data_IF_909209298225
#
_entry.id   IF_909209298225
#
_cell.length_a   1.000
_cell.length_b   1.000
_cell.length_c   1.000
_cell.angle_alpha   90.00
_cell.angle_beta   90.00
_cell.angle_gamma   90.00
#
_symmetry.space_group_name_H-M   'P 1'
#
loop_
_entity.id
_entity.type
_entity.pdbx_description
1 polymer ?
#
# COMPACT_ATOMS: atom_id res chain seq x y z
N UNK A 1 20.16 2.04 -2.67
CA UNK A 1 20.05 0.33 -3.32
C UNK A 1 18.63 0.69 -4.35
N UNK A 2 19.13 0.57 -5.60
CA UNK A 2 17.67 0.50 -6.01
C UNK A 2 16.91 -0.77 -6.71
N UNK A 3 15.34 -0.86 -6.58
CA UNK A 3 14.95 -2.32 -7.57
C UNK A 3 15.20 -1.91 -9.00
N UNK A 4 15.52 -2.90 -9.03
CA UNK A 4 15.35 -3.23 -10.73
C UNK A 4 14.17 -4.47 -11.72
N UNK A 5 14.46 -4.12 -12.32
CA UNK A 5 13.05 -4.89 -13.21
C UNK A 5 13.39 -6.51 -12.76
N UNK A 6 14.74 -6.75 -12.92
CA UNK A 6 14.96 -8.69 -12.46
C UNK A 6 14.58 -8.69 -10.98
N UNK A 7 14.69 -7.94 -10.63
CA UNK A 7 14.22 -7.88 -8.78
C UNK A 7 12.66 -7.85 -8.63
N UNK A 8 11.98 -7.26 -9.62
CA UNK A 8 10.67 -6.59 -9.06
C UNK A 8 10.18 -8.45 -10.16
N UNK A 9 10.48 -9.03 -11.37
CA UNK A 9 10.09 -10.08 -12.34
C UNK A 9 10.66 -11.46 -11.55
N UNK A 10 11.93 -11.55 -10.95
CA UNK A 10 12.34 -12.69 -10.22
C UNK A 10 11.88 -12.83 -8.86
N UNK A 11 12.14 -11.68 -8.34
CA UNK A 11 12.05 -11.52 -6.84
C UNK A 11 10.62 -11.34 -6.02
N UNK A 12 9.93 -11.46 -6.73
CA UNK A 12 8.79 -10.63 -6.76
C UNK A 12 7.28 -10.58 -7.75
N UNK A 13 7.60 -11.42 -8.63
CA UNK A 13 6.80 -12.14 -9.39
C UNK A 13 5.91 -10.87 -10.39
N UNK A 14 6.64 -10.04 -10.42
CA UNK A 14 5.60 -8.95 -11.50
C UNK A 14 5.54 -9.06 -12.69
N UNK A 15 4.45 -8.96 -13.57
CA UNK A 15 4.30 -8.74 -15.31
C UNK A 15 6.05 -8.01 -15.49
N UNK A 16 6.71 -8.84 -16.65
CA UNK A 16 7.95 -8.15 -17.22
C UNK A 16 7.34 -6.68 -17.64
N UNK A 17 6.07 -6.70 -18.04
CA UNK A 17 5.91 -5.21 -18.83
C UNK A 17 5.16 -3.70 -17.57
N UNK A 18 4.91 -4.47 -16.44
CA UNK A 18 4.43 -4.06 -15.47
C UNK A 18 5.85 -3.35 -15.00
N UNK A 19 6.81 -4.66 -14.33
CA UNK A 19 7.98 -4.01 -13.70
C UNK A 19 9.12 -3.12 -14.85
N UNK A 20 9.14 -3.80 -16.16
CA UNK A 20 9.98 -2.37 -17.38
C UNK A 20 9.11 -1.13 -17.13
N UNK A 21 7.98 -1.45 -16.73
CA UNK A 21 7.03 0.48 -17.41
C UNK A 21 7.50 1.05 -16.11
N UNK A 22 7.14 0.75 -14.49
CA UNK A 22 7.59 1.58 -13.34
C UNK A 22 9.26 1.75 -13.07
N UNK A 23 9.98 0.56 -14.00
CA UNK A 23 11.31 1.20 -13.45
C UNK A 23 11.79 1.99 -14.70
N UNK A 24 11.66 2.46 -15.60
CA UNK A 24 11.75 3.09 -16.46
C UNK A 24 11.49 4.34 -16.49
N UNK A 25 10.08 4.80 -15.89
CA UNK A 25 9.21 5.67 -15.56
C UNK A 25 10.30 6.97 -15.03
N UNK A 26 9.92 7.99 -15.52
CA UNK A 26 10.38 9.51 -14.76
C UNK A 26 10.06 9.54 -13.89
N UNK A 27 10.68 10.09 -12.43
CA UNK A 27 10.10 10.90 -11.24
C UNK A 27 9.19 11.84 -11.78
N UNK A 28 7.80 12.06 -11.36
CA UNK A 28 7.21 12.81 -11.70
C UNK A 28 7.76 14.46 -11.32
N UNK A 29 7.94 15.64 -12.24
CA UNK A 29 8.25 16.99 -11.76
C UNK A 29 7.22 18.12 -10.57
N UNK A 30 7.86 18.29 -9.51
CA UNK A 30 7.06 19.05 -8.70
C UNK A 30 6.04 18.21 -8.09
N UNK A 31 6.43 16.68 -7.31
CA UNK A 31 5.69 15.86 -6.72
C UNK A 31 6.56 15.62 -5.26
N UNK A 32 5.36 15.95 -4.41
CA UNK A 32 6.10 15.91 -3.01
C UNK A 32 6.58 14.33 -2.53
N UNK A 33 5.73 13.35 -3.19
CA UNK A 33 6.23 12.05 -2.72
C UNK A 33 7.35 11.88 -3.25
N UNK A 34 7.62 11.76 -4.40
CA UNK A 34 9.07 11.69 -5.08
C UNK A 34 10.24 12.97 -4.43
N UNK A 35 9.87 13.75 -4.33
CA UNK A 35 10.74 14.84 -3.52
C UNK A 35 12.11 14.32 -3.47
N UNK A 36 13.24 15.06 -4.09
CA UNK A 36 14.53 14.56 -3.52
C UNK A 36 14.82 13.22 -4.59
N UNK A 37 14.02 12.33 -5.01
CA UNK A 37 14.35 10.99 -5.65
C UNK A 37 14.88 10.84 -7.32
N UNK A 38 15.68 10.57 -7.80
CA UNK A 38 16.35 10.46 -8.82
C UNK A 38 15.78 9.10 -9.17
N UNK A 39 14.81 8.18 -8.69
CA UNK A 39 14.03 6.87 -9.06
C UNK A 39 12.65 6.76 -8.68
N UNK A 40 12.39 5.98 -9.94
CA UNK A 40 10.85 6.26 -9.43
C UNK A 40 10.31 5.08 -8.77
N UNK A 41 11.10 3.93 -8.51
CA UNK A 41 10.84 2.85 -7.55
C UNK A 41 12.44 2.54 -7.14
N UNK A 42 11.85 3.08 -5.80
CA UNK A 42 13.15 2.59 -4.65
C UNK A 42 13.05 1.38 -4.12
N UNK A 43 13.88 1.07 -2.98
CA UNK A 43 13.36 -0.57 -2.51
C UNK A 43 13.05 -0.45 -1.37
N UNK A 44 12.25 1.07 -0.53
CA UNK A 44 11.55 1.18 0.48
C UNK A 44 10.13 0.70 0.28
N UNK A 45 9.54 -0.09 1.16
CA UNK A 45 8.03 0.17 1.43
C UNK A 45 7.23 0.57 0.32
N UNK A 46 7.57 1.97 0.87
CA UNK A 46 6.75 3.36 0.22
C UNK A 46 6.71 3.41 -1.35
N UNK A 47 7.78 2.58 -1.90
CA UNK A 47 7.87 2.70 -3.71
C UNK A 47 7.53 1.66 -4.22
N UNK A 48 8.14 0.26 -3.51
CA UNK A 48 7.55 -1.21 -3.94
C UNK A 48 6.21 -1.65 -3.48
N UNK A 49 5.34 -0.87 -3.19
CA UNK A 49 3.87 -1.60 -3.59
C UNK A 49 3.19 -1.05 -4.56
N UNK A 50 3.39 0.16 -5.45
CA UNK A 50 3.31 0.33 -6.98
C UNK A 50 3.72 -0.57 -7.77
N UNK A 51 4.83 -1.13 -8.27
CA UNK A 51 3.96 -1.97 -8.95
C UNK A 51 3.70 -3.29 -8.76
N UNK A 52 3.97 -3.32 -7.48
CA UNK A 52 3.00 -4.91 -6.80
C UNK A 52 1.62 -4.38 -6.89
N UNK A 53 0.68 -3.35 -6.56
CA UNK A 53 -0.85 -3.36 -6.35
C UNK A 53 -0.67 -3.38 -8.09
N UNK A 54 -0.36 -2.55 -9.22
CA UNK A 54 -0.45 -2.67 -10.29
C UNK A 54 -0.64 -4.07 -10.90
N UNK A 55 0.39 -5.01 -10.57
CA UNK A 55 0.37 -6.55 -11.05
C UNK A 55 -0.75 -7.47 -10.58
N UNK A 56 -1.43 -6.65 -9.09
CA UNK A 56 -1.88 -7.44 -8.48
C UNK A 56 -3.99 -7.28 -9.17
N UNK A 57 -4.02 -5.72 -9.82
CA UNK A 57 -4.48 -5.15 -10.81
C UNK A 57 -4.46 -6.19 -12.18
N UNK A 58 -3.80 -6.47 -12.76
CA UNK A 58 -3.32 -7.22 -14.22
C UNK A 58 -4.21 -8.85 -13.13
N UNK A 59 -3.70 -9.15 -12.49
CA UNK A 59 -3.75 -10.47 -11.84
C UNK A 59 -5.38 -11.07 -11.20
N UNK A 60 -6.13 -9.36 -10.83
CA UNK A 60 -7.38 -9.80 -10.88
C UNK A 60 -8.35 -9.71 -12.17
N UNK A 61 -7.52 -9.52 -13.04
CA UNK A 61 -8.30 -9.76 -14.34
C UNK A 61 -8.20 -8.07 -15.17
N UNK A 62 -7.56 -6.94 -14.75
CA UNK A 62 -7.81 -5.90 -15.36
C UNK A 62 -6.85 -5.79 -16.77
N UNK A 63 -7.16 -5.49 -17.95
CA UNK A 63 -6.24 -4.93 -19.32
C UNK A 63 -5.16 -4.67 -18.80
N UNK A 64 -3.65 -4.60 -19.04
CA UNK A 64 -2.50 -3.91 -19.06
C UNK A 64 -2.79 -2.23 -19.62
N UNK A 65 -3.34 -2.43 -20.88
CA UNK A 65 -3.62 -1.60 -21.57
C UNK A 65 -4.12 -0.23 -20.92
N UNK A 66 -5.22 -0.62 -20.23
CA UNK A 66 -5.70 0.38 -19.25
C UNK A 66 -4.79 0.93 -17.53
N UNK A 67 -4.38 -0.80 -17.01
CA UNK A 67 -3.32 0.09 -15.95
C UNK A 67 -2.19 0.26 -16.14
N UNK A 68 -2.02 0.28 -17.39
CA UNK A 68 -0.75 1.12 -17.68
C UNK A 68 -1.01 2.43 -18.50
N UNK A 69 -2.32 2.76 -19.03
CA UNK A 69 -2.33 4.58 -19.19
C UNK A 69 -1.69 5.17 -18.69
N UNK A 70 -0.49 5.91 -19.38
CA UNK A 70 -0.05 6.94 -18.60
C UNK A 70 -1.36 8.55 -17.44
N UNK A 71 -2.29 8.41 -18.40
CA UNK A 71 -3.39 9.15 -17.82
C UNK A 71 -3.82 8.67 -16.47
N UNK A 72 -4.20 7.15 -16.13
CA UNK A 72 -4.39 6.34 -14.97
C UNK A 72 -3.21 6.65 -14.07
N UNK A 73 -1.91 6.49 -14.71
CA UNK A 73 -0.97 6.58 -13.41
C UNK A 73 -0.66 8.00 -13.10
N UNK A 74 -0.90 9.37 -14.05
CA UNK A 74 -0.63 10.31 -13.45
C UNK A 74 -1.68 10.74 -11.99
N UNK A 75 -3.00 10.14 -12.62
CA UNK A 75 -3.70 9.94 -11.55
C UNK A 75 -3.38 9.52 -10.12
N UNK A 76 -2.76 8.31 -10.51
CA UNK A 76 -2.19 7.65 -8.68
C UNK A 76 -1.32 8.73 -8.36
N UNK A 77 0.00 9.01 -8.82
CA UNK A 77 1.01 10.18 -8.81
C UNK A 77 0.78 11.30 -8.17
N UNK A 78 -0.64 12.09 -8.45
CA UNK A 78 -1.26 13.18 -7.76
C UNK A 78 -1.96 12.78 -6.43
N UNK A 79 -2.70 11.54 -6.50
CA UNK A 79 -3.31 11.02 -5.11
C UNK A 79 -1.68 11.09 -4.25
N UNK A 80 -0.78 10.07 -4.35
CA UNK A 80 0.33 10.20 -3.64
C UNK A 80 0.90 11.66 -3.55
N UNK A 81 0.92 12.61 -4.42
CA UNK A 81 1.59 14.24 -4.32
C UNK A 81 0.80 14.61 -3.00
N UNK A 82 -0.59 14.37 -2.90
CA UNK A 82 -1.33 14.82 -2.02
C UNK A 82 -1.34 14.35 -0.48
N UNK A 83 -0.83 12.62 -0.64
CA UNK A 83 -0.60 12.08 0.45
C UNK A 83 0.80 12.57 1.27
N UNK A 84 1.87 12.82 0.24
CA UNK A 84 2.72 13.16 0.80
C UNK A 84 2.36 14.81 1.48
N UNK A 85 1.86 15.60 0.79
CA UNK A 85 1.15 17.04 1.15
C UNK A 85 1.46 16.72 2.77
N UNK A 86 -0.04 16.07 2.76
CA UNK A 86 -0.52 15.58 4.30
C UNK A 86 1.05 15.37 5.25
N UNK A 87 1.42 14.12 4.82
CA UNK A 87 2.86 13.38 5.74
C UNK A 87 3.35 14.76 6.37
N UNK A 88 3.61 15.83 5.08
CA UNK A 88 4.73 16.74 5.73
C UNK A 88 3.91 17.92 6.18
N UNK A 89 3.12 18.05 6.61
CA UNK A 89 2.13 18.51 7.17
C UNK A 89 1.71 19.94 6.43
N UNK A 90 2.07 19.91 4.95
CA UNK A 90 1.52 21.08 4.48
C UNK A 90 0.24 21.07 4.07
N UNK A 91 -0.90 20.12 4.05
CA UNK A 91 -2.30 19.82 4.17
C UNK A 91 -2.79 19.26 5.20
N UNK A 92 -4.12 19.27 5.85
CA UNK A 92 -4.74 18.68 6.43
C UNK A 92 -5.06 17.47 5.92
N UNK A 93 -5.94 16.84 6.50
CA UNK A 93 -6.07 14.91 6.28
C UNK A 93 -8.01 15.51 5.58
N UNK A 94 -8.80 16.54 5.68
CA UNK A 94 -9.84 17.10 5.21
C UNK A 94 -9.22 17.52 3.82
N UNK A 95 -8.37 18.27 3.76
CA UNK A 95 -8.26 19.03 2.61
C UNK A 95 -7.56 17.95 1.36
N UNK A 96 -6.68 17.24 2.19
CA UNK A 96 -6.03 16.34 1.19
C UNK A 96 -7.60 15.30 0.42
N UNK A 97 -8.37 14.76 1.12
CA UNK A 97 -9.32 13.79 1.01
C UNK A 97 -10.10 14.81 0.09
N UNK A 98 -10.91 16.04 0.22
CA UNK A 98 -11.23 16.99 -0.81
C UNK A 98 -10.83 17.25 -1.89
N UNK A 99 -9.47 17.50 -2.37
CA UNK A 99 -8.40 18.01 -3.27
C UNK A 99 -8.35 16.38 -4.02
N UNK A 100 -8.30 15.27 -3.74
CA UNK A 100 -8.71 13.75 -3.83
C UNK A 100 -9.63 13.77 -4.70
N UNK A 101 -10.97 13.87 -3.71
CA UNK A 101 -12.60 13.75 -4.59
C UNK A 101 -12.52 14.70 -5.68
N UNK A 102 -12.11 15.68 -5.68
CA UNK A 102 -12.86 17.18 -6.54
C UNK A 102 -11.78 16.70 -7.78
N UNK A 103 -11.02 16.30 -7.58
CA UNK A 103 -9.95 14.93 -9.00
C UNK A 103 -10.79 14.36 -9.68
N UNK A 104 -11.05 13.39 -9.17
CA UNK A 104 -10.94 12.23 -9.08
C UNK A 104 -13.11 11.98 -9.57
N UNK A 105 -13.61 12.89 -9.06
CA UNK A 105 -15.31 12.74 -9.12
C UNK A 105 -15.76 13.33 -10.54
N UNK A 106 -15.14 14.26 -11.77
CA UNK A 106 -15.65 13.94 -13.32
C UNK A 106 -14.91 13.20 -13.84
N UNK A 107 -13.93 12.46 -13.69
CA UNK A 107 -13.45 10.85 -14.08
C UNK A 107 -13.88 9.68 -13.03
N UNK A 108 -15.08 9.78 -12.33
CA UNK A 108 -15.40 8.50 -11.67
C UNK A 108 -16.26 7.16 -12.79
N UNK A 109 -15.49 6.50 -13.15
CA UNK A 109 -16.79 5.40 -13.61
C UNK A 109 -17.37 4.66 -12.34
N UNK A 110 -17.11 4.43 -11.17
CA UNK A 110 -17.35 4.04 -10.27
C UNK A 110 -18.25 4.59 -9.27
N UNK A 111 -19.23 5.07 -9.67
CA UNK A 111 -20.25 5.82 -8.37
C UNK A 111 -20.53 5.62 -7.30
N UNK A 112 -20.61 3.94 -6.99
CA UNK A 112 -20.67 3.47 -5.90
C UNK A 112 -19.82 3.49 -5.02
N UNK A 113 -18.37 3.38 -5.39
CA UNK A 113 -16.93 3.07 -5.19
C UNK A 113 -16.78 4.21 -4.14
N UNK A 114 -16.60 6.31 -5.42
CA UNK A 114 -17.08 7.35 -4.85
C UNK A 114 -17.83 7.62 -3.47
N UNK A 115 -18.79 6.98 -3.91
CA UNK A 115 -20.05 7.50 -2.29
C UNK A 115 -19.44 6.37 -1.07
N UNK A 116 -19.02 5.57 -1.44
CA UNK A 116 -18.43 4.36 0.16
C UNK A 116 -17.40 5.14 0.33
N UNK A 117 -16.46 5.62 -0.36
CA UNK A 117 -15.21 5.91 -0.11
C UNK A 117 -15.20 7.72 0.75
N UNK A 118 -16.26 8.26 0.22
CA UNK A 118 -16.84 9.67 0.55
C UNK A 118 -17.11 9.61 2.23
N UNK A 119 -18.13 8.62 2.73
CA UNK A 119 -18.51 8.30 3.65
C UNK A 119 -17.33 7.84 4.73
N UNK A 120 -16.63 6.68 4.16
CA UNK A 120 -15.38 6.08 4.74
C UNK A 120 -14.40 7.07 5.33
N UNK A 121 -14.44 8.11 4.31
CA UNK A 121 -12.82 9.20 5.00
C UNK A 121 -13.86 10.10 5.60
N UNK A 122 -15.20 10.39 5.92
CA UNK A 122 -15.94 10.80 7.31
C UNK A 122 -15.16 11.41 8.30
N UNK A 123 -14.40 10.47 8.89
CA UNK A 123 -13.96 10.05 10.33
C UNK A 123 -12.05 10.07 10.51
N UNK A 124 -11.71 10.63 11.27
CA UNK A 124 -10.15 10.49 11.85
C UNK A 124 -10.44 9.52 13.15
N UNK A 125 -9.31 9.10 13.22
CA UNK A 125 -8.73 7.91 12.63
C UNK A 125 -9.84 7.22 11.90
N UNK A 126 -9.44 6.74 10.78
CA UNK A 126 -10.14 5.47 9.73
C UNK A 126 -10.57 4.61 10.18
N UNK A 127 -11.65 4.03 9.85
CA UNK A 127 -12.37 3.07 11.04
C UNK A 127 -13.12 1.95 9.72
N UNK A 128 -13.17 1.33 9.85
CA UNK A 128 -13.64 -0.19 9.03
C UNK A 128 -14.97 0.48 8.90
N UNK A 129 -15.48 0.83 7.28
CA UNK A 129 -16.60 0.70 7.09
C UNK A 129 -17.54 0.00 5.71
N UNK A 130 -18.62 -0.63 5.71
CA UNK A 130 -18.55 -1.60 5.05
C UNK A 130 -17.85 -2.14 4.33
N UNK A 131 -16.74 -2.55 3.12
CA UNK A 131 -15.91 -3.12 3.13
C UNK A 131 -14.85 -2.68 3.09
N UNK A 132 -14.52 -1.36 3.28
CA UNK A 132 -13.53 -0.31 3.27
C UNK A 132 -12.89 -0.41 4.78
N UNK A 133 -11.64 -0.33 4.67
CA UNK A 133 -10.77 -0.24 5.88
C UNK A 133 -10.39 -1.14 7.13
N UNK A 134 -9.69 -1.33 7.46
CA UNK A 134 -9.56 -2.54 9.10
C UNK A 134 -9.88 -1.74 10.13
N UNK A 135 -9.67 -2.47 11.01
CA UNK A 135 -10.35 -1.90 12.76
C UNK A 135 -8.78 -1.67 13.28
N UNK A 136 -7.62 -2.15 12.76
CA UNK A 136 -6.66 -1.34 13.57
C UNK A 136 -6.27 0.01 11.42
N UNK A 137 -6.74 1.05 12.58
CA UNK A 137 -6.91 2.33 11.92
C UNK A 137 -4.97 3.07 11.53
N UNK A 138 -3.95 2.67 11.89
CA UNK A 138 -2.79 2.50 11.19
C UNK A 138 -2.21 2.02 10.54
N UNK A 139 -3.13 0.68 9.85
CA UNK A 139 -3.02 0.05 8.43
C UNK A 139 -3.95 0.44 7.37
N UNK A 140 -4.81 1.66 7.46
CA UNK A 140 -5.72 2.18 7.03
C UNK A 140 -4.76 3.68 6.13
N UNK A 141 -3.44 4.16 6.77
CA UNK A 141 -3.69 4.57 6.18
C UNK A 141 -2.82 5.18 4.67
N UNK A 142 -3.09 4.25 4.07
CA UNK A 142 -2.13 4.15 2.10
C UNK A 142 -4.09 4.30 1.82
N UNK A 143 -4.95 4.08 2.12
CA UNK A 143 -6.30 4.19 1.29
C UNK A 143 -7.12 5.13 0.78
N UNK A 144 -6.33 6.29 0.98
CA UNK A 144 -6.28 7.15 -0.09
C UNK A 144 -6.50 7.08 -1.67
N UNK A 145 -5.17 6.21 -1.72
CA UNK A 145 -5.21 5.61 -2.74
C UNK A 145 -5.91 4.55 -3.69
N UNK A 146 -7.22 4.33 -3.20
CA UNK A 146 -8.54 3.32 -3.30
C UNK A 146 -9.37 4.35 -4.73
N UNK A 147 -9.10 5.56 -4.10
CA UNK A 147 -10.37 6.73 -5.02
C UNK A 147 -9.47 6.49 -6.70
N UNK A 148 -8.54 5.76 -7.15
CA UNK A 148 -7.68 5.33 -8.21
C UNK A 148 -8.44 4.52 -8.82
N UNK A 149 -8.97 3.45 -8.20
CA UNK A 149 -10.17 2.44 -8.89
C UNK A 149 -11.29 3.18 -8.88
N UNK A 150 -11.65 4.32 -8.65
CA UNK A 150 -13.11 4.72 -8.98
C UNK A 150 -13.05 5.16 -10.71
N UNK A 151 -11.68 5.13 -11.02
CA UNK A 151 -11.81 6.03 -12.84
C UNK A 151 -11.24 5.01 -13.34
N UNK A 152 -11.31 3.62 -13.30
CA UNK A 152 -10.62 2.34 -14.39
C UNK A 152 -12.30 2.00 -14.75
N UNK A 153 -12.25 1.60 -16.16
CA UNK A 153 -13.23 0.87 -16.70
C UNK A 153 -13.25 -0.77 -16.60
N UNK A 154 -13.34 -0.67 -15.30
CA UNK A 154 -14.18 -2.66 -15.17
C UNK A 154 -15.35 -2.68 -14.59
N UNK A 155 -15.46 -4.03 -14.61
CA UNK A 155 -16.38 -4.70 -13.94
C UNK A 155 -16.46 -4.41 -12.39
N UNK A 156 -17.44 -4.58 -11.75
CA UNK A 156 -17.82 -3.91 -10.26
C UNK A 156 -17.29 -5.15 -9.31
N UNK A 157 -17.44 -6.28 -10.06
CA UNK A 157 -16.95 -7.52 -8.77
C UNK A 157 -15.33 -7.68 -9.00
N UNK A 158 -14.49 -7.25 -10.12
CA UNK A 158 -13.37 -6.81 -10.88
C UNK A 158 -12.34 -5.59 -9.28
N UNK A 159 -13.47 -4.68 -9.53
CA UNK A 159 -13.10 -4.01 -8.66
C UNK A 159 -13.09 -4.16 -7.23
N UNK A 160 -14.05 -4.93 -6.76
CA UNK A 160 -13.65 -4.98 -5.56
C UNK A 160 -12.89 -6.49 -5.01
N UNK A 161 -12.53 -6.92 -5.76
CA UNK A 161 -11.85 -7.89 -6.37
C UNK A 161 -10.20 -7.08 -5.62
N UNK A 162 -10.06 -6.47 -6.86
CA UNK A 162 -8.81 -5.21 -6.15
C UNK A 162 -8.59 -4.87 -4.97
N UNK A 163 -9.97 -4.32 -4.30
CA UNK A 163 -10.26 -3.79 -2.98
C UNK A 163 -9.45 -4.68 -1.95
N UNK A 164 -10.14 -5.94 -1.99
CA UNK A 164 -9.54 -7.11 -0.87
C UNK A 164 -7.81 -7.42 -1.70
N UNK A 165 -7.54 -7.31 -2.62
CA UNK A 165 -6.10 -7.39 -3.08
C UNK A 165 -4.94 -6.43 -1.90
N UNK A 166 -5.39 -4.85 -2.48
CA UNK A 166 -5.01 -3.87 -1.61
C UNK A 166 -5.01 -3.86 0.12
N UNK A 167 -6.24 -4.39 0.28
CA UNK A 167 -6.03 -4.94 2.09
C UNK A 167 -5.04 -6.15 2.21
N UNK A 168 -4.52 -7.15 1.32
CA UNK A 168 -3.81 -8.19 1.12
C UNK A 168 -2.69 -7.15 1.53
N UNK A 169 -2.21 -6.08 0.60
CA UNK A 169 -0.75 -6.29 0.42
C UNK A 169 -0.05 -4.57 1.13
N UNK A 170 -0.77 -3.76 0.82
CA UNK A 170 -0.47 -2.43 1.93
C UNK A 170 -0.37 -2.76 2.93
N UNK A 171 -1.72 -3.17 4.15
CA UNK A 171 -1.63 -3.47 5.29
C UNK A 171 -0.26 -4.45 5.98
N UNK A 172 0.16 -5.26 4.42
CA UNK A 172 1.31 -6.21 5.21
C UNK A 172 2.57 -5.85 5.00
N UNK A 173 2.35 -4.69 4.10
CA UNK A 173 3.68 -3.58 3.79
C UNK A 173 4.03 -3.09 5.34
N UNK A 174 2.83 -1.97 6.08
CA UNK A 174 2.76 -1.46 6.73
C UNK A 174 2.80 -1.89 8.26
N UNK A 175 2.40 -3.27 8.28
CA UNK A 175 2.95 -4.11 9.22
C UNK A 175 4.26 -4.31 9.67
N UNK A 176 4.67 -5.17 8.46
CA UNK A 176 6.07 -5.67 8.69
C UNK A 176 7.10 -4.12 8.56
N UNK A 177 6.56 -2.89 8.02
CA UNK A 177 7.64 -1.93 8.54
C UNK A 177 7.60 -1.70 9.89
N UNK A 178 5.79 -1.43 10.50
CA UNK A 178 6.02 -1.27 11.70
C UNK A 178 6.29 -2.34 12.70
N UNK A 179 6.44 -3.47 12.53
CA UNK A 179 7.14 -4.81 13.02
C UNK A 179 8.86 -4.47 13.20
N UNK A 180 9.09 -4.06 11.97
CA UNK A 180 10.56 -4.03 11.72
C UNK A 180 11.13 -2.47 12.66
N UNK A 181 10.60 -1.70 12.61
CA UNK A 181 10.80 -0.45 13.14
C UNK A 181 10.70 -0.10 14.93
N UNK A 182 9.84 -1.14 15.14
CA UNK A 182 9.18 -0.96 16.46
C UNK A 182 9.97 -0.38 17.46
N UNK A 183 11.22 -0.43 17.74
CA UNK A 183 11.92 0.32 18.30
C UNK A 183 12.35 1.87 18.43
N UNK A 184 12.13 2.39 17.49
CA UNK A 184 12.67 3.61 17.32
C UNK A 184 10.92 4.45 17.05
N UNK A 185 9.93 3.60 16.72
CA UNK A 185 8.56 3.86 16.58
C UNK A 185 7.60 3.98 18.55
N UNK A 186 8.44 3.35 19.26
CA UNK A 186 8.24 3.35 20.27
C UNK A 186 8.51 4.53 21.26
N UNK A 187 10.42 4.39 20.74
CA UNK A 187 10.27 5.73 21.27
C UNK A 187 10.08 7.55 20.81
N UNK A 188 9.65 7.51 19.53
CA UNK A 188 9.22 8.67 19.29
C UNK A 188 7.74 9.14 18.70
N UNK A 189 7.16 8.07 19.71
CA UNK A 189 5.26 7.93 19.86
C UNK A 189 4.56 7.74 18.28
N UNK A 190 5.58 7.59 17.80
CA UNK A 190 4.91 7.18 15.70
C UNK A 190 3.68 6.62 15.96
N UNK A 191 2.69 6.82 15.05
CA UNK A 191 1.59 6.29 14.72
C UNK A 191 1.79 4.21 14.32
N UNK A 192 1.94 3.99 14.95
CA UNK A 192 2.36 2.53 14.35
C UNK A 192 1.15 1.33 14.90
N UNK A 193 1.14 0.51 14.12
CA UNK A 193 -0.19 -0.47 14.02
C UNK A 193 0.23 -1.51 14.79
N UNK A 194 0.92 -1.78 15.77
CA UNK A 194 1.29 -2.61 16.68
C UNK A 194 0.81 -2.10 17.95
N UNK A 195 0.67 -0.96 18.38
CA UNK A 195 -0.28 -0.51 19.13
C UNK A 195 -1.72 -1.08 19.42
N UNK A 196 -2.16 -1.25 18.25
CA UNK A 196 -3.56 -2.15 18.41
C UNK A 196 -3.83 -3.65 19.01
N UNK A 197 -2.29 -4.22 18.70
CA UNK A 197 -2.07 -5.45 18.84
C UNK A 197 -1.95 -5.90 20.33
N UNK A 198 -0.85 -4.42 20.88
CA UNK A 198 -0.22 -4.70 22.11
C UNK A 198 1.85 -4.82 21.80
N UNK A 199 2.15 -3.90 22.36
CA UNK A 199 3.55 -3.79 22.57
C UNK A 199 4.28 -5.43 23.31
N UNK A 200 3.33 -6.02 24.02
CA UNK A 200 4.37 -7.24 24.66
C UNK A 200 4.50 -8.48 23.56
N UNK A 201 4.99 -9.32 24.16
CA UNK A 201 5.30 -10.46 23.07
C UNK A 201 3.99 -11.14 22.70
N UNK A 202 2.89 -11.12 22.97
CA UNK A 202 1.84 -11.60 22.64
C UNK A 202 0.93 -10.96 22.00
N UNK A 203 1.20 -9.38 21.89
CA UNK A 203 0.70 -8.60 20.99
C UNK A 203 1.92 -8.48 19.81
N UNK A 204 2.39 -8.75 19.48
CA UNK A 204 3.94 -9.38 18.17
C UNK A 204 3.62 -10.45 17.61
N UNK A 205 3.52 -11.49 18.29
CA UNK A 205 3.20 -12.57 18.21
C UNK A 205 1.89 -12.44 17.22
N UNK A 206 0.64 -11.82 17.92
CA UNK A 206 -0.53 -11.69 16.90
C UNK A 206 -0.27 -11.12 15.82
N UNK A 207 0.56 -10.04 16.01
CA UNK A 207 1.05 -8.94 14.48
C UNK A 207 1.40 -10.06 13.38
N UNK A 208 2.37 -10.88 13.88
CA UNK A 208 2.98 -11.81 12.85
C UNK A 208 1.87 -12.57 12.53
N UNK A 209 0.91 -13.16 12.99
CA UNK A 209 0.15 -14.29 12.76
C UNK A 209 -1.06 -13.41 11.89
N UNK A 210 -1.06 -12.63 12.07
CA UNK A 210 -1.93 -11.54 10.97
C UNK A 210 -1.29 -11.43 9.72
N UNK A 211 0.35 -10.64 9.67
CA UNK A 211 0.54 -11.05 8.37
C UNK A 211 1.16 -11.53 8.12
N UNK A 212 1.22 -13.01 8.41
CA UNK A 212 1.78 -14.22 7.53
C UNK A 212 0.49 -14.67 6.78
N UNK A 213 -0.75 -14.70 7.94
CA UNK A 213 -2.25 -14.39 7.20
C UNK A 213 -2.42 -14.15 6.06
N UNK A 214 -1.67 -13.11 5.55
CA UNK A 214 -2.18 -12.12 4.36
C UNK A 214 -0.65 -12.20 3.81
N UNK A 215 0.70 -12.52 3.66
CA UNK A 215 1.51 -13.39 2.71
C UNK A 215 0.79 -14.52 2.22
N UNK A 216 0.41 -15.94 2.96
CA UNK A 216 -0.40 -17.31 2.39
C UNK A 216 -1.83 -16.44 1.27
N UNK A 217 -2.56 -15.65 1.54
CA UNK A 217 -3.51 -15.21 0.41
C UNK A 217 -2.98 -14.46 -0.32
N UNK A 218 -1.63 -13.15 -0.49
CA UNK A 218 -0.71 -13.53 -1.36
C UNK A 218 0.12 -14.15 -1.92
N UNK A 219 0.32 -15.41 -1.87
CA UNK A 219 1.26 -16.37 -1.93
C UNK A 219 0.37 -17.14 -3.24
N UNK A 220 -0.74 -17.21 -2.66
CA UNK A 220 -2.38 -18.05 -3.77
C UNK A 220 -2.50 -17.13 -5.04
N UNK A 221 -2.34 -16.03 -5.15
CA UNK A 221 -2.10 -15.18 -6.36
C UNK A 221 -0.90 -14.81 -6.92
N UNK A 222 -0.29 -14.69 -6.06
CA UNK A 222 1.22 -14.62 -6.53
C UNK A 222 2.34 -14.90 -5.88
N UNK A 223 2.83 -16.42 -5.90
CA UNK A 223 3.53 -17.14 -5.24
C UNK A 223 5.10 -16.24 -4.70
N UNK A 224 5.72 -15.79 -5.37
CA UNK A 224 7.36 -15.27 -5.39
C UNK A 224 6.81 -13.49 -4.51
N UNK A 225 5.53 -13.54 -4.66
CA UNK A 225 5.11 -11.85 -4.05
C UNK A 225 5.55 -12.69 -2.11
N UNK A 226 4.30 -13.54 -2.26
CA UNK A 226 4.10 -14.63 -0.52
C UNK A 226 6.03 -14.67 0.15
N UNK A 227 6.17 -15.76 -1.18
CA UNK A 227 7.91 -15.66 -0.67
C UNK A 227 8.39 -14.46 -0.16
N UNK A 228 8.60 -13.65 -1.20
CA UNK A 228 9.32 -11.78 -0.79
C UNK A 228 8.82 -11.65 0.64
N UNK A 229 7.56 -11.54 0.66
CA UNK A 229 7.32 -11.27 2.31
C UNK A 229 7.57 -11.94 3.57
N UNK A 230 7.45 -13.40 3.56
CA UNK A 230 7.51 -14.35 4.28
C UNK A 230 9.48 -14.84 4.49
N UNK A 231 9.90 -14.19 3.30
CA UNK A 231 11.33 -14.25 3.78
C UNK A 231 11.87 -13.19 4.33
N UNK A 232 11.53 -12.29 4.05
CA UNK A 232 12.00 -10.85 4.70
C UNK A 232 11.45 -11.00 5.87
N UNK A 233 10.42 -11.56 6.34
CA UNK A 233 9.87 -11.44 8.11
C UNK A 233 10.45 -12.41 8.52
N UNK A 234 11.20 -13.86 8.12
CA UNK A 234 12.17 -14.30 8.27
C UNK A 234 13.80 -13.83 8.55
N UNK A 235 13.92 -13.31 8.55
CA UNK A 235 14.90 -12.88 7.95
C UNK A 235 14.81 -11.94 9.58
N UNK A 236 13.91 -10.74 9.10
CA UNK A 236 13.90 -10.13 10.80
C UNK A 236 13.67 -11.00 11.95
N UNK A 237 13.11 -11.59 12.11
CA UNK A 237 12.77 -12.92 13.11
C UNK A 237 14.15 -13.04 13.50
N UNK A 238 14.72 -13.32 12.73
CA UNK A 238 16.21 -13.75 13.22
C UNK A 238 17.26 -12.51 14.27
N UNK A 239 16.79 -11.67 13.29
CA UNK A 239 17.68 -10.23 14.51
C UNK A 239 17.52 -10.76 16.25
N UNK A 240 18.73 -10.29 16.47
CA UNK A 240 18.90 -10.70 18.55
C UNK A 240 17.91 -10.11 18.77
N UNK A 241 17.74 -8.50 18.30
CA UNK A 241 16.20 -7.70 19.35
C UNK A 241 14.88 -8.63 19.56
N UNK A 242 14.61 -9.27 17.53
CA UNK A 242 12.95 -9.77 17.67
C UNK A 242 13.03 -11.35 18.19
N UNK A 243 14.36 -11.73 18.48
CA UNK A 243 14.23 -13.01 19.50
C UNK A 243 14.37 -12.21 21.30
N UNK A 244 14.95 -11.17 21.58
CA UNK A 244 14.39 -10.73 22.74
C UNK A 244 13.11 -10.40 23.16
N UNK A 245 12.12 -9.92 21.81
CA UNK A 245 10.73 -9.66 22.13
C UNK A 245 9.64 -11.02 22.07
N UNK A 246 10.20 -11.90 21.25
CA UNK A 246 9.55 -13.37 21.26
C UNK A 246 9.76 -13.67 22.78
N UNK A 247 10.77 -14.13 23.47
CA UNK A 247 10.95 -14.36 24.20
C UNK A 247 10.79 -14.15 25.95
N UNK A 248 10.21 -12.73 25.99
CA UNK A 248 9.87 -12.27 27.31
C UNK A 248 8.74 -11.07 27.09
#
# INVERSE_FOLDING_TARGET
MFTSKQQLIGGMGVDPEIAAFFVDRNVPKDNRYWKGRYLYIARGTGYLFIPLFFDLQFRAGMAKEDILDPSYVSIMEKILDYAAKFEFGEISFTDQIAAIQTMIEPLAKHTWLMNDLREYFKVEPLKATGNLGLENSALNRGDALLYLLCVNQAPTDLIKKVIGYWYLLVPSFLLLDDIMDFNEDRKHQEENALSYYGYDAAGVIKAIETVERNFKSLEDINPLLGEFFQSTLEHKKKTPYFQHILNN
#
